data_IF_953189647944
#
_entry.id   IF_953189647944
#
_cell.length_a   1.000
_cell.length_b   1.000
_cell.length_c   1.000
_cell.angle_alpha   90.00
_cell.angle_beta   90.00
_cell.angle_gamma   90.00
#
_symmetry.space_group_name_H-M   'P 1'
#
loop_
_entity.id
_entity.type
_entity.pdbx_description
1 polymer ?
#
# COMPACT_ATOMS: atom_id res chain seq x y z
N UNK A 1 -24.94 -8.24 -95.25
CA UNK A 1 -25.29 -7.14 -94.17
C UNK A 1 -25.85 -7.43 -93.43
N UNK A 2 -26.26 -8.60 -92.33
CA UNK A 2 -26.97 -9.02 -91.17
C UNK A 2 -25.83 -8.39 -90.45
N UNK A 3 -24.73 -9.79 -90.69
CA UNK A 3 -23.34 -9.73 -89.44
C UNK A 3 -22.66 -8.27 -88.92
N UNK A 4 -22.74 -7.52 -90.21
CA UNK A 4 -22.36 -5.82 -89.87
C UNK A 4 -23.11 -5.25 -89.38
N UNK A 5 -24.38 -5.65 -89.38
CA UNK A 5 -25.31 -4.92 -88.01
C UNK A 5 -25.00 -5.99 -86.59
N UNK A 6 -24.80 -6.42 -86.06
CA UNK A 6 -24.95 -7.47 -85.29
C UNK A 6 -23.64 -7.25 -84.27
N UNK A 7 -22.81 -6.79 -85.34
CA UNK A 7 -21.48 -6.17 -85.16
C UNK A 7 -21.29 -4.92 -84.26
N UNK A 8 -21.95 -4.11 -85.09
CA UNK A 8 -22.52 -3.09 -84.81
C UNK A 8 -22.84 -2.27 -83.61
N UNK A 9 -24.24 -3.45 -83.40
CA UNK A 9 -24.79 -3.51 -81.99
C UNK A 9 -24.24 -3.87 -80.63
N UNK A 10 -23.04 -4.65 -81.07
CA UNK A 10 -22.15 -5.27 -80.40
C UNK A 10 -21.26 -4.24 -79.65
N UNK A 11 -20.40 -3.70 -80.64
CA UNK A 11 -19.89 -2.63 -80.29
C UNK A 11 -20.52 -1.09 -79.29
N UNK A 12 -21.76 -1.04 -79.67
CA UNK A 12 -22.29 -0.04 -79.02
C UNK A 12 -22.80 -0.76 -77.71
N UNK A 13 -23.18 -2.04 -77.19
CA UNK A 13 -23.22 -2.01 -75.82
C UNK A 13 -22.06 -2.39 -75.17
N UNK A 14 -20.85 -2.60 -75.79
CA UNK A 14 -20.04 -2.56 -75.11
C UNK A 14 -19.10 -0.80 -75.17
N UNK A 15 -19.90 0.12 -75.25
CA UNK A 15 -19.64 1.57 -75.20
C UNK A 15 -20.51 2.11 -74.33
N UNK A 16 -21.60 1.34 -73.51
CA UNK A 16 -22.40 1.90 -73.07
C UNK A 16 -21.88 1.07 -71.37
N UNK A 17 -21.31 -0.19 -71.99
CA UNK A 17 -20.83 -1.03 -70.48
C UNK A 17 -19.46 -0.36 -70.05
N UNK A 18 -18.78 0.35 -70.86
CA UNK A 18 -17.13 0.81 -70.85
C UNK A 18 -17.77 2.71 -69.99
N UNK A 19 -19.05 3.49 -70.41
CA UNK A 19 -19.48 4.65 -69.47
C UNK A 19 -19.91 3.87 -68.14
N UNK A 20 -20.90 3.03 -67.98
CA UNK A 20 -21.06 2.37 -66.83
C UNK A 20 -19.76 2.10 -65.74
N UNK A 21 -19.06 1.19 -65.99
CA UNK A 21 -17.69 0.75 -65.84
C UNK A 21 -17.16 2.04 -65.23
N UNK A 22 -16.73 3.06 -66.24
CA UNK A 22 -16.59 4.95 -65.58
C UNK A 22 -16.97 4.97 -64.23
N UNK A 23 -18.61 5.02 -64.26
CA UNK A 23 -19.02 5.44 -62.72
C UNK A 23 -18.84 4.87 -61.71
N UNK A 24 -18.86 3.63 -61.86
CA UNK A 24 -18.53 2.31 -60.65
C UNK A 24 -17.08 2.78 -60.09
N UNK A 25 -15.82 2.98 -61.12
CA UNK A 25 -14.23 3.33 -60.49
C UNK A 25 -14.72 4.60 -60.07
N UNK A 26 -15.68 5.54 -60.36
CA UNK A 26 -15.51 6.99 -59.79
C UNK A 26 -16.56 7.04 -58.22
N UNK A 27 -17.05 5.76 -58.45
CA UNK A 27 -17.82 5.47 -57.28
C UNK A 27 -17.48 4.91 -56.15
N UNK A 28 -16.12 3.55 -56.58
CA UNK A 28 -15.74 3.05 -56.02
C UNK A 28 -14.59 4.10 -55.26
N UNK A 29 -14.13 4.95 -55.62
CA UNK A 29 -12.52 5.58 -55.08
C UNK A 29 -13.35 6.24 -54.27
N UNK A 30 -13.91 7.01 -54.73
CA UNK A 30 -15.20 7.53 -53.27
C UNK A 30 -15.78 7.59 -51.98
N UNK A 31 -16.24 6.49 -52.09
CA UNK A 31 -16.18 5.13 -50.98
C UNK A 31 -14.93 5.12 -50.60
N UNK A 32 -14.01 4.13 -50.87
CA UNK A 32 -12.59 4.95 -50.55
C UNK A 32 -12.24 5.61 -49.26
N UNK A 33 -12.52 6.80 -50.06
CA UNK A 33 -12.16 8.24 -49.48
C UNK A 33 -13.01 8.27 -48.06
N UNK A 34 -14.25 7.78 -48.28
CA UNK A 34 -15.20 7.96 -47.56
C UNK A 34 -14.92 7.14 -46.02
N UNK A 35 -14.72 6.03 -46.71
CA UNK A 35 -13.94 4.98 -45.41
C UNK A 35 -13.03 5.32 -44.66
N UNK A 36 -12.15 6.13 -45.44
CA UNK A 36 -10.62 6.19 -44.49
C UNK A 36 -11.09 7.37 -43.79
N UNK A 37 -12.17 8.41 -43.92
CA UNK A 37 -12.74 9.46 -43.23
C UNK A 37 -13.36 9.06 -42.06
N UNK A 38 -13.88 7.85 -42.01
CA UNK A 38 -14.83 7.23 -41.37
C UNK A 38 -13.96 7.13 -40.29
N UNK A 39 -12.84 5.95 -40.82
CA UNK A 39 -11.57 5.26 -39.61
C UNK A 39 -10.88 6.32 -39.13
N UNK A 40 -10.27 7.51 -40.02
CA UNK A 40 -10.19 8.73 -39.18
C UNK A 40 -10.96 8.98 -37.74
N UNK A 41 -12.18 9.50 -37.68
CA UNK A 41 -13.02 10.06 -37.49
C UNK A 41 -13.45 9.37 -36.03
N UNK A 42 -13.72 7.69 -36.19
CA UNK A 42 -13.72 6.71 -35.10
C UNK A 42 -12.45 7.04 -34.03
N UNK A 43 -11.37 6.85 -34.66
CA UNK A 43 -9.46 6.30 -33.99
C UNK A 43 -9.61 7.65 -33.15
N UNK A 44 -10.19 9.07 -33.55
CA UNK A 44 -10.21 10.17 -32.78
C UNK A 44 -11.33 10.37 -32.15
N UNK A 45 -12.48 10.00 -32.01
CA UNK A 45 -13.41 9.58 -31.19
C UNK A 45 -12.70 8.78 -29.98
N UNK A 46 -13.03 7.81 -30.18
CA UNK A 46 -12.53 6.41 -28.97
C UNK A 46 -11.15 7.14 -28.18
N UNK A 47 -10.51 8.34 -29.03
CA UNK A 47 -9.04 8.50 -28.55
C UNK A 47 -9.43 9.87 -27.54
N UNK A 48 -10.51 10.85 -27.98
CA UNK A 48 -10.93 11.64 -26.96
C UNK A 48 -12.09 11.03 -25.76
N UNK A 49 -12.67 10.01 -26.08
CA UNK A 49 -13.49 9.74 -24.99
C UNK A 49 -12.42 8.88 -23.45
N UNK A 50 -11.69 7.94 -24.01
CA UNK A 50 -10.23 7.59 -23.03
C UNK A 50 -9.75 8.67 -22.65
N UNK A 51 -9.32 9.95 -23.14
CA UNK A 51 -8.81 10.90 -22.34
C UNK A 51 -9.43 11.55 -21.59
N UNK A 52 -11.05 11.53 -21.88
CA UNK A 52 -12.42 12.13 -20.86
C UNK A 52 -12.31 11.47 -19.77
N UNK A 53 -12.80 10.04 -20.22
CA UNK A 53 -12.34 9.17 -19.14
C UNK A 53 -11.64 8.94 -17.88
N UNK A 54 -10.28 9.01 -18.23
CA UNK A 54 -8.87 9.14 -17.74
C UNK A 54 -8.75 10.67 -16.97
N UNK A 55 -9.28 11.73 -17.29
CA UNK A 55 -9.02 12.97 -17.17
C UNK A 55 -10.01 13.22 -15.57
N UNK A 56 -11.40 12.42 -16.06
CA UNK A 56 -12.43 12.31 -14.69
C UNK A 56 -11.97 11.55 -14.01
N UNK A 57 -11.78 10.82 -14.04
CA UNK A 57 -11.27 10.03 -13.22
C UNK A 57 -10.16 10.15 -12.32
N UNK A 58 -8.82 11.03 -12.88
CA UNK A 58 -7.25 11.52 -12.36
C UNK A 58 -8.47 12.65 -11.26
N UNK A 59 -9.69 13.35 -11.57
CA UNK A 59 -10.05 14.74 -10.85
C UNK A 59 -10.59 13.76 -9.73
N UNK A 60 -11.39 12.58 -9.78
CA UNK A 60 -12.10 12.20 -8.72
C UNK A 60 -10.63 11.52 -7.37
N UNK A 61 -10.00 11.21 -8.18
CA UNK A 61 -9.00 10.48 -7.20
C UNK A 61 -7.99 11.83 -6.43
N UNK A 62 -7.85 12.90 -7.41
CA UNK A 62 -7.39 13.98 -6.56
C UNK A 62 -8.31 14.77 -5.54
N UNK A 63 -9.06 14.82 -5.52
CA UNK A 63 -10.54 15.23 -4.61
C UNK A 63 -10.60 14.21 -3.44
N UNK A 64 -10.78 12.81 -3.79
CA UNK A 64 -10.37 11.39 -2.61
C UNK A 64 -9.05 11.73 -1.95
N UNK A 65 -8.55 11.97 -2.66
CA UNK A 65 -6.98 11.69 -1.92
C UNK A 65 -6.68 13.60 -0.85
N UNK A 66 -7.60 14.26 -1.47
CA UNK A 66 -7.73 15.72 -0.39
C UNK A 66 -8.46 15.32 0.55
N UNK A 67 -9.59 14.56 0.75
CA UNK A 67 -10.82 14.11 1.61
C UNK A 67 -10.41 13.25 2.60
N UNK A 68 -9.62 11.98 2.23
CA UNK A 68 -9.56 10.70 2.79
C UNK A 68 -8.58 11.26 4.21
N UNK A 69 -7.26 12.27 4.30
CA UNK A 69 -6.90 12.54 5.32
C UNK A 69 -8.08 12.93 6.17
N UNK A 70 -8.56 14.30 5.94
CA UNK A 70 -9.09 14.91 6.63
C UNK A 70 -10.38 14.20 7.27
N UNK A 71 -11.16 13.40 6.52
CA UNK A 71 -12.10 12.60 7.06
C UNK A 71 -11.51 11.19 8.04
N UNK A 72 -10.25 10.53 8.09
CA UNK A 72 -9.94 10.15 8.78
C UNK A 72 -9.90 10.61 9.78
N UNK A 73 -8.61 11.91 10.08
CA UNK A 73 -8.49 12.84 11.17
C UNK A 73 -10.06 13.00 12.06
N UNK A 74 -11.11 13.20 10.95
CA UNK A 74 -12.32 13.38 12.20
C UNK A 74 -12.99 12.51 12.65
N UNK A 75 -12.94 11.40 11.82
CA UNK A 75 -13.19 9.75 12.69
C UNK A 75 -12.02 9.34 13.88
N UNK A 76 -11.13 9.56 13.60
CA UNK A 76 -9.79 9.22 14.89
C UNK A 76 -10.48 10.32 15.98
N UNK A 77 -10.53 11.30 15.96
CA UNK A 77 -11.18 12.92 16.56
C UNK A 77 -12.46 11.94 17.25
N UNK A 78 -13.76 11.89 16.94
CA UNK A 78 -14.93 11.02 17.08
C UNK A 78 -14.59 9.69 17.83
N UNK A 79 -13.99 9.00 17.47
CA UNK A 79 -13.34 8.08 18.30
C UNK A 79 -12.94 8.00 19.22
N UNK A 80 -11.74 9.29 19.78
CA UNK A 80 -11.24 9.40 20.64
C UNK A 80 -11.73 10.34 22.23
N UNK A 81 -12.62 11.01 21.24
CA UNK A 81 -13.88 11.26 22.10
C UNK A 81 -15.65 10.46 22.95
N UNK A 82 -15.28 9.51 22.55
CA UNK A 82 -16.26 8.31 22.58
C UNK A 82 -16.05 7.52 23.76
N UNK A 83 -17.22 7.44 24.26
CA UNK A 83 -17.57 6.84 25.72
C UNK A 83 -16.79 5.62 25.43
N UNK A 84 -16.99 4.56 24.78
CA UNK A 84 -15.92 3.29 24.85
C UNK A 84 -14.83 3.66 24.68
N UNK A 85 -13.89 4.40 24.17
CA UNK A 85 -12.20 5.20 24.40
C UNK A 85 -12.38 5.34 25.49
N UNK A 86 -13.05 6.41 26.49
CA UNK A 86 -12.74 6.73 27.63
C UNK A 86 -12.70 5.86 28.83
N UNK A 87 -13.35 4.67 28.25
CA UNK A 87 -14.04 4.01 29.70
C UNK A 87 -13.19 2.70 29.38
N UNK A 88 -12.94 2.32 28.46
CA UNK A 88 -12.01 0.57 28.10
C UNK A 88 -10.47 1.53 28.31
N UNK A 89 -10.13 2.41 27.05
CA UNK A 89 -8.99 2.15 25.93
C UNK A 89 -8.18 3.18 26.89
N UNK A 90 -8.68 4.59 27.40
CA UNK A 90 -8.07 5.43 28.05
C UNK A 90 -7.06 5.15 29.11
N UNK A 91 -8.14 4.45 30.25
CA UNK A 91 -7.56 4.03 31.41
C UNK A 91 -5.62 2.97 31.58
N UNK A 92 -6.22 1.98 29.94
CA UNK A 92 -5.04 1.37 29.64
C UNK A 92 -3.69 1.92 29.44
N UNK A 93 -4.13 2.76 28.13
CA UNK A 93 -2.94 3.69 27.85
C UNK A 93 -2.46 4.72 28.96
N UNK A 94 -2.84 5.34 30.05
CA UNK A 94 -2.59 6.13 31.38
C UNK A 94 -1.72 4.67 32.07
N UNK A 95 -2.41 3.35 32.36
CA UNK A 95 -1.75 2.57 32.91
C UNK A 95 -0.04 2.31 32.04
N UNK A 96 0.08 1.93 31.36
CA UNK A 96 1.20 1.60 30.59
C UNK A 96 2.11 2.65 30.24
N UNK A 97 1.52 4.13 29.99
CA UNK A 97 2.49 5.50 30.19
C UNK A 97 3.37 5.07 31.82
N UNK A 98 2.20 4.94 32.69
CA UNK A 98 2.64 5.04 34.18
C UNK A 98 3.91 3.77 34.38
N UNK A 99 4.07 2.11 33.73
CA UNK A 99 4.58 1.51 33.36
C UNK A 99 5.98 1.73 32.97
N UNK A 100 5.82 2.14 31.70
CA UNK A 100 6.91 2.64 30.74
C UNK A 100 8.01 4.29 31.94
N UNK A 101 7.15 4.71 32.42
CA UNK A 101 7.90 5.91 33.22
C UNK A 101 8.62 5.20 34.06
N UNK A 102 7.68 4.36 35.00
CA UNK A 102 8.66 3.53 36.31
C UNK A 102 9.47 2.68 35.43
N UNK A 103 9.88 1.76 34.39
CA UNK A 103 10.66 1.05 33.74
C UNK A 103 12.33 2.35 33.79
N UNK A 104 11.81 3.78 32.71
CA UNK A 104 12.65 4.62 32.77
C UNK A 104 13.26 5.08 33.99
N UNK A 105 12.72 5.49 34.67
CA UNK A 105 12.73 6.35 36.10
C UNK A 105 13.86 5.07 36.96
N UNK A 106 14.09 3.85 36.96
CA UNK A 106 14.61 2.68 37.66
C UNK A 106 15.46 2.76 36.67
N UNK A 107 15.32 2.83 35.53
CA UNK A 107 17.04 3.04 34.62
C UNK A 107 17.57 4.36 35.24
N UNK A 108 17.25 5.18 35.29
CA UNK A 108 18.07 6.64 35.64
C UNK A 108 18.35 6.44 37.34
N UNK A 109 17.63 5.80 37.90
CA UNK A 109 18.22 5.76 39.35
C UNK A 109 19.73 4.90 39.43
N UNK A 110 19.59 4.02 38.50
CA UNK A 110 21.12 2.89 38.55
C UNK A 110 21.94 3.66 37.76
N UNK A 111 21.75 4.70 36.65
CA UNK A 111 22.42 5.24 35.65
C UNK A 111 23.64 6.42 36.45
N UNK A 112 23.12 6.76 37.26
CA UNK A 112 24.57 7.62 38.12
C UNK A 112 24.00 7.78 39.52
N UNK A 113 23.38 6.54 40.21
CA UNK A 113 23.19 7.01 41.97
C UNK A 113 21.89 7.68 42.13
N UNK A 114 21.58 7.67 40.86
CA UNK A 114 19.79 8.58 40.89
C UNK A 114 20.58 10.65 41.20
N UNK A 115 21.58 10.73 40.98
CA UNK A 115 21.66 12.38 40.81
C UNK A 115 21.08 12.88 40.02
N UNK A 116 21.10 12.74 38.30
CA UNK A 116 20.68 12.95 37.55
C UNK A 116 18.70 13.31 37.97
N UNK A 117 18.44 12.03 38.70
CA UNK A 117 17.30 12.55 38.95
C UNK A 117 17.29 13.32 40.08
N UNK A 118 18.08 13.13 41.44
CA UNK A 118 17.94 14.36 42.59
C UNK A 118 18.08 16.08 41.82
N UNK A 119 18.98 16.05 40.68
CA UNK A 119 19.24 17.13 40.42
C UNK A 119 17.92 17.91 39.69
N UNK A 120 16.83 17.33 38.62
CA UNK A 120 15.79 17.38 38.46
C UNK A 120 14.80 18.28 39.33
N UNK A 121 14.81 16.94 40.40
CA UNK A 121 13.75 17.43 41.63
C UNK A 121 13.90 18.71 42.27
N UNK A 122 15.28 18.57 42.49
CA UNK A 122 15.95 20.21 43.35
C UNK A 122 15.38 21.42 42.42
N UNK A 123 15.46 21.09 41.09
CA UNK A 123 15.32 22.33 40.09
C UNK A 123 13.95 22.32 39.94
N UNK A 124 13.35 21.52 40.09
CA UNK A 124 11.61 21.62 39.77
C UNK A 124 10.93 21.99 40.97
N UNK A 125 11.82 21.72 42.21
CA UNK A 125 11.58 22.46 43.65
C UNK A 125 11.98 23.66 43.79
N UNK A 126 12.49 24.00 42.91
CA UNK A 126 13.36 25.43 43.17
C UNK A 126 12.01 26.35 42.41
N UNK A 127 11.79 25.62 41.26
CA UNK A 127 10.74 26.88 40.18
C UNK A 127 9.69 26.84 40.47
N UNK A 128 8.64 26.15 41.66
CA UNK A 128 7.87 25.84 42.87
C UNK A 128 7.95 26.69 44.10
N UNK A 129 9.50 26.93 44.25
CA UNK A 129 9.44 28.02 45.37
C UNK A 129 9.76 29.67 45.06
N UNK A 130 9.68 29.54 43.83
CA UNK A 130 9.46 30.88 42.81
C UNK A 130 8.10 31.09 42.60
N UNK A 131 7.58 30.43 42.57
CA UNK A 131 5.64 30.82 41.73
C UNK A 131 6.41 30.12 39.98
N UNK A 132 7.36 29.85 39.76
CA UNK A 132 7.26 29.65 38.34
C UNK A 132 7.17 27.98 37.64
N UNK A 133 6.55 27.90 36.50
CA UNK A 133 6.40 26.60 36.11
C UNK A 133 7.60 26.07 35.52
N UNK A 134 7.82 24.90 35.99
CA UNK A 134 8.76 24.17 35.65
C UNK A 134 8.69 24.10 34.19
N UNK A 135 9.69 23.78 32.97
CA UNK A 135 9.15 23.85 31.58
C UNK A 135 10.56 22.94 30.94
N UNK A 136 10.30 21.58 31.17
CA UNK A 136 11.22 20.72 29.99
C UNK A 136 11.17 20.85 28.70
N UNK A 137 12.43 21.70 27.91
CA UNK A 137 12.50 21.84 26.92
C UNK A 137 12.65 20.19 26.00
N UNK A 138 11.85 20.14 25.15
CA UNK A 138 11.70 18.64 24.58
C UNK A 138 12.15 18.69 23.56
N UNK A 139 13.26 18.76 22.30
CA UNK A 139 13.35 19.01 21.52
C UNK A 139 12.36 17.99 20.30
N UNK A 140 11.32 18.14 19.75
CA UNK A 140 10.37 17.12 18.89
C UNK A 140 11.11 17.03 17.97
N UNK A 141 12.42 17.35 17.25
CA UNK A 141 12.81 16.76 16.35
C UNK A 141 14.09 15.59 16.54
N UNK A 142 14.31 15.33 18.02
CA UNK A 142 15.03 13.97 18.26
C UNK A 142 14.40 12.54 17.92
N UNK A 143 14.43 11.99 16.67
CA UNK A 143 13.99 10.84 15.96
C UNK A 143 14.94 10.16 16.31
N UNK A 144 14.74 8.86 17.08
CA UNK A 144 16.15 7.62 17.13
C UNK A 144 16.25 7.29 15.48
N UNK A 145 17.58 8.07 15.34
CA UNK A 145 18.64 7.17 14.36
C UNK A 145 19.11 6.27 15.02
N UNK A 146 18.36 5.25 14.72
CA UNK A 146 19.19 3.49 14.80
C UNK A 146 19.08 3.40 13.65
N UNK A 147 20.33 3.29 12.66
CA UNK A 147 20.56 3.11 11.61
C UNK A 147 20.95 1.21 12.05
N UNK A 148 19.60 0.60 12.03
CA UNK A 148 19.69 -0.71 11.38
C UNK A 148 20.40 -0.51 9.60
N UNK A 149 21.90 -0.61 9.63
CA UNK A 149 22.27 -0.90 8.49
C UNK A 149 22.66 -2.09 8.68
N UNK A 150 21.74 -3.04 7.42
CA UNK A 150 20.89 -4.50 7.42
C UNK A 150 22.20 -5.05 6.66
N UNK A 151 23.14 -5.83 8.00
CA UNK A 151 24.59 -6.34 7.39
C UNK A 151 23.79 -7.48 6.38
N UNK A 152 24.01 -7.09 5.21
CA UNK A 152 23.84 -8.33 3.76
C UNK A 152 25.49 -8.85 4.24
N UNK A 153 24.87 -10.13 4.19
CA UNK A 153 25.73 -11.19 3.50
C UNK A 153 27.41 -11.35 3.35
N UNK A 154 27.85 -12.13 4.81
CA UNK A 154 29.07 -12.88 4.52
C UNK A 154 28.77 -13.96 5.49
N UNK A 155 27.77 -15.39 4.68
CA UNK A 155 28.71 -16.41 5.33
C UNK A 155 28.89 -17.33 3.92
N UNK A 156 30.34 -17.64 4.39
CA UNK A 156 31.40 -18.39 4.14
C UNK A 156 30.82 -19.84 4.03
N UNK A 157 31.11 -20.72 3.36
CA UNK A 157 30.71 -21.96 3.17
C UNK A 157 32.49 -22.54 4.13
N UNK A 158 31.66 -23.41 4.95
CA UNK A 158 32.85 -24.37 5.88
C UNK A 158 31.64 -25.71 6.65
N UNK A 159 31.83 -26.79 6.35
CA UNK A 159 32.98 -27.64 5.87
C UNK A 159 32.68 -28.82 6.90
N UNK A 160 32.35 -29.94 6.74
CA UNK A 160 32.30 -30.61 7.93
C UNK A 160 33.67 -30.96 9.01
N UNK A 161 33.48 -31.75 9.97
CA UNK A 161 34.47 -32.82 10.41
C UNK A 161 34.53 -32.20 12.50
N UNK A 162 34.14 -33.64 13.06
CA UNK A 162 34.22 -34.84 12.95
C UNK A 162 34.25 -35.23 14.59
N UNK A 163 33.25 -36.34 15.42
CA UNK A 163 33.61 -37.43 16.42
C UNK A 163 34.59 -36.67 17.79
N UNK A 164 33.63 -36.29 18.90
CA UNK A 164 34.20 -36.91 20.19
C UNK A 164 33.65 -37.30 21.10
N UNK A 165 33.54 -38.92 21.27
CA UNK A 165 32.74 -39.43 22.44
C UNK A 165 33.57 -39.30 23.59
N UNK A 166 32.80 -39.19 25.01
CA UNK A 166 33.21 -39.83 26.21
C UNK A 166 31.78 -40.07 27.02
N UNK A 167 31.46 -41.28 27.35
CA UNK A 167 30.94 -41.61 28.27
C UNK A 167 30.51 -40.78 29.65
N UNK A 168 29.56 -41.04 30.75
CA UNK A 168 29.03 -42.22 31.22
C UNK A 168 28.12 -41.85 32.16
N UNK A 169 27.36 -42.21 32.52
CA UNK A 169 26.65 -42.86 34.13
C UNK A 169 25.51 -41.87 34.77
N UNK A 170 24.70 -42.00 34.99
CA UNK A 170 23.76 -41.42 35.91
C UNK A 170 22.15 -41.76 35.91
N UNK A 171 21.69 -43.06 35.75
CA UNK A 171 20.88 -43.99 35.73
C UNK A 171 19.10 -43.12 36.96
N UNK A 172 18.32 -43.15 35.85
CA UNK A 172 17.23 -43.79 37.15
C UNK A 172 16.05 -43.85 36.22
N UNK A 173 15.58 -44.98 35.70
CA UNK A 173 13.88 -45.73 35.19
C UNK A 173 13.16 -44.93 36.17
N UNK A 174 12.13 -44.98 35.70
CA UNK A 174 10.58 -45.59 35.96
C UNK A 174 9.52 -45.10 35.22
N UNK A 175 9.03 -46.50 34.06
CA UNK A 175 7.83 -46.60 33.71
C UNK A 175 6.70 -46.37 34.82
N UNK A 176 5.83 -45.65 34.49
CA UNK A 176 4.56 -46.15 34.61
C UNK A 176 2.93 -46.34 33.52
N UNK A 177 2.92 -46.83 32.39
CA UNK A 177 2.06 -46.69 31.62
C UNK A 177 0.86 -47.33 32.45
N UNK A 178 -0.60 -46.69 32.49
CA UNK A 178 -1.62 -46.92 32.60
C UNK A 178 -2.80 -46.04 32.28
N UNK A 179 -3.48 -46.79 31.10
CA UNK A 179 -4.96 -46.21 30.57
C UNK A 179 -5.70 -46.87 31.27
N UNK A 180 -6.84 -46.03 31.53
CA UNK A 180 -7.95 -46.37 31.13
C UNK A 180 -8.83 -45.51 30.26
N UNK A 181 -9.69 -45.72 29.74
CA UNK A 181 -10.77 -45.28 28.73
C UNK A 181 -12.02 -44.94 29.82
N UNK A 182 -13.00 -44.16 29.15
CA UNK A 182 -14.38 -44.24 29.44
C UNK A 182 -14.61 -42.94 29.91
N UNK A 183 -15.33 -41.80 28.98
CA UNK A 183 -16.77 -41.74 29.39
C UNK A 183 -17.54 -40.86 28.08
N UNK A 184 -18.53 -41.74 27.45
CA UNK A 184 -19.27 -41.42 26.36
C UNK A 184 -20.66 -41.30 27.18
N UNK A 185 -21.84 -40.03 27.07
CA UNK A 185 -22.78 -39.87 27.17
C UNK A 185 -23.32 -38.73 26.76
N UNK A 186 -24.12 -38.69 25.81
CA UNK A 186 -24.98 -37.63 24.78
C UNK A 186 -26.09 -37.98 26.06
#
# INVERSE_FOLDING_TARGET
MAEYHDRLQEVERYKAKLKENKQLVDEARRNKGLLTQALQLKDETMESLKRGELDGALVEISELEKSIPTEREAAVQEYLSSSTFHLAIKPHCAQEARFEKRKWMAVLDRYDDGSILRKYHEDIDEHHRKGETFVLAVDPSSEDESDNEGSADAQTQHGEEGLGDAEDDGRTRSDTARGSASDENE
#
